data_IF_983973495177
#
_entry.id   IF_983973495177
#
_cell.length_a   1.000
_cell.length_b   1.000
_cell.length_c   1.000
_cell.angle_alpha   90.00
_cell.angle_beta   90.00
_cell.angle_gamma   90.00
#
_symmetry.space_group_name_H-M   'P 1'
#
loop_
_entity.id
_entity.type
_entity.pdbx_description
1 polymer ?
#
# COMPACT_ATOMS: atom_id res chain seq x y z
N UNK A 1 3.67 -51.46 -27.52
CA UNK A 1 4.51 -49.89 -27.52
C UNK A 1 3.77 -48.87 -26.87
N UNK A 2 3.80 -48.62 -25.68
CA UNK A 2 3.94 -47.27 -24.72
C UNK A 2 4.94 -46.78 -24.02
N UNK A 3 4.81 -45.36 -24.83
CA UNK A 3 5.86 -44.67 -24.56
C UNK A 3 5.48 -43.94 -23.45
N UNK A 4 6.28 -44.19 -22.35
CA UNK A 4 6.12 -43.52 -21.07
C UNK A 4 7.51 -42.64 -20.91
N UNK A 5 6.76 -41.47 -20.24
CA UNK A 5 7.79 -40.16 -19.38
C UNK A 5 8.40 -38.95 -20.44
N UNK A 6 8.00 -38.02 -20.14
CA UNK A 6 8.47 -36.68 -20.09
C UNK A 6 8.12 -35.57 -19.11
N UNK A 7 9.18 -36.00 -18.16
CA UNK A 7 8.45 -35.25 -16.68
C UNK A 7 9.37 -33.99 -16.67
N UNK A 8 8.45 -32.66 -17.34
CA UNK A 8 8.89 -31.26 -17.22
C UNK A 8 9.19 -30.73 -16.01
N UNK A 9 10.26 -30.85 -15.20
CA UNK A 9 9.97 -30.24 -13.56
C UNK A 9 9.74 -28.71 -14.02
N UNK A 10 9.16 -28.00 -13.95
CA UNK A 10 9.29 -27.15 -14.18
C UNK A 10 9.46 -26.45 -12.46
N UNK A 11 10.70 -26.25 -12.24
CA UNK A 11 11.06 -25.60 -10.55
C UNK A 11 10.62 -23.80 -11.28
N UNK A 12 9.33 -23.47 -10.80
CA UNK A 12 9.10 -22.00 -10.82
C UNK A 12 9.84 -21.14 -9.54
N UNK A 13 11.00 -20.67 -9.50
CA UNK A 13 11.75 -20.26 -8.58
C UNK A 13 10.84 -18.43 -8.21
N UNK A 14 9.94 -18.62 -7.17
CA UNK A 14 9.12 -17.58 -6.23
C UNK A 14 10.20 -16.77 -5.92
N UNK A 15 10.82 -15.55 -6.25
CA UNK A 15 11.58 -14.88 -5.66
C UNK A 15 10.50 -14.02 -5.00
N UNK A 16 10.59 -14.43 -3.64
CA UNK A 16 9.94 -13.84 -2.86
C UNK A 16 10.60 -12.65 -2.66
N UNK A 17 10.92 -11.40 -3.24
CA UNK A 17 11.40 -10.16 -3.08
C UNK A 17 11.08 -9.42 -1.77
N UNK A 18 11.60 -8.87 -0.89
CA UNK A 18 11.08 -8.24 0.17
C UNK A 18 10.16 -7.61 -0.30
N UNK A 19 8.82 -7.19 0.64
CA UNK A 19 8.24 -5.68 0.38
C UNK A 19 8.90 -4.86 1.09
N UNK A 20 10.05 -4.01 0.16
CA UNK A 20 10.53 -2.92 1.31
C UNK A 20 9.34 -2.22 1.72
N UNK A 21 9.07 -1.47 2.69
CA UNK A 21 7.92 -0.76 2.67
C UNK A 21 9.25 1.11 2.44
N UNK A 22 8.31 1.59 1.71
CA UNK A 22 8.89 2.66 0.69
C UNK A 22 8.01 3.59 1.98
N UNK A 23 9.13 4.11 2.75
CA UNK A 23 9.19 5.35 3.23
C UNK A 23 9.18 6.76 2.78
N UNK A 24 8.17 7.48 2.50
CA UNK A 24 8.09 9.00 2.20
C UNK A 24 8.59 9.71 3.33
N UNK A 25 9.12 10.84 2.90
CA UNK A 25 9.06 12.04 3.88
C UNK A 25 7.95 12.43 3.28
N UNK A 26 7.22 12.96 4.20
CA UNK A 26 6.29 14.06 4.57
C UNK A 26 5.43 13.91 3.29
N UNK A 27 4.65 12.64 3.02
CA UNK A 27 3.81 13.14 1.69
C UNK A 27 2.41 14.09 1.81
N UNK A 28 2.61 14.35 0.68
CA UNK A 28 1.69 15.28 0.30
C UNK A 28 0.49 15.08 -0.39
N UNK A 29 -0.74 15.85 -0.23
CA UNK A 29 -1.87 15.58 -0.72
C UNK A 29 -2.28 14.93 -1.60
N UNK A 30 -0.84 15.42 -2.69
CA UNK A 30 -1.11 15.03 -4.40
C UNK A 30 -0.24 13.76 -4.56
N UNK A 31 0.64 13.75 -3.68
CA UNK A 31 1.08 12.30 -3.64
C UNK A 31 0.74 11.33 -2.86
N UNK A 32 -0.08 11.60 -1.95
CA UNK A 32 -1.16 10.41 -1.49
C UNK A 32 -2.49 10.14 -2.44
N UNK A 33 -3.06 10.65 -3.39
CA UNK A 33 -4.28 10.95 -3.76
C UNK A 33 -3.35 9.94 -4.90
N UNK A 34 -2.05 10.21 -5.71
CA UNK A 34 -1.35 9.67 -6.75
C UNK A 34 -1.34 7.72 -6.20
N UNK A 35 -0.50 7.74 -5.09
CA UNK A 35 -0.15 6.38 -4.40
C UNK A 35 -2.01 5.49 -4.71
N UNK A 36 -2.83 6.40 -4.03
CA UNK A 36 -3.75 5.55 -4.12
C UNK A 36 -4.44 5.21 -5.37
N UNK A 37 -4.74 6.42 -6.40
CA UNK A 37 -5.04 6.37 -7.64
C UNK A 37 -4.30 4.96 -8.43
N UNK A 38 -2.88 5.08 -8.66
CA UNK A 38 -1.69 3.53 -8.65
C UNK A 38 -2.51 2.26 -8.16
N UNK A 39 -3.06 2.76 -6.73
CA UNK A 39 -4.09 1.19 -6.61
C UNK A 39 -5.04 0.84 -6.84
N UNK A 40 -5.87 1.86 -7.56
CA UNK A 40 -6.87 1.89 -8.38
C UNK A 40 -8.41 2.25 -7.58
N UNK A 41 -7.84 3.08 -6.40
CA UNK A 41 -8.54 3.62 -5.76
C UNK A 41 -9.01 5.05 -5.89
N UNK A 42 -10.57 5.14 -6.28
CA UNK A 42 -10.87 6.64 -6.14
C UNK A 42 -11.01 7.89 -4.94
N UNK A 43 -10.19 8.29 -4.57
CA UNK A 43 -10.27 9.01 -3.36
C UNK A 43 -10.58 10.75 -3.77
N UNK A 44 -10.81 11.26 -2.98
CA UNK A 44 -10.66 12.64 -2.37
C UNK A 44 -9.66 12.81 -0.75
N UNK A 45 -9.18 13.96 -1.48
CA UNK A 45 -8.15 14.10 -0.28
C UNK A 45 -8.42 15.43 0.63
N UNK A 46 -8.89 15.49 2.09
CA UNK A 46 -9.08 16.36 2.86
C UNK A 46 -7.87 16.86 3.72
N UNK A 47 -7.68 18.35 4.07
CA UNK A 47 -7.13 18.38 5.37
C UNK A 47 -7.73 17.76 6.67
N UNK A 48 -6.50 17.58 7.56
CA UNK A 48 -7.33 17.53 9.35
C UNK A 48 -6.77 18.33 10.02
N UNK A 49 -8.15 19.03 9.95
CA UNK A 49 -7.99 20.75 11.05
C UNK A 49 -7.23 20.77 12.14
N UNK A 50 -6.76 19.68 12.72
CA UNK A 50 -5.78 19.51 13.47
C UNK A 50 -4.33 19.81 13.42
N UNK A 51 -3.74 18.80 12.62
CA UNK A 51 -2.15 18.35 12.04
C UNK A 51 -2.20 19.41 10.84
N UNK A 52 -3.05 19.70 9.89
CA UNK A 52 -2.86 20.00 8.83
C UNK A 52 -2.27 18.89 8.26
N UNK A 53 -2.72 17.61 7.92
CA UNK A 53 -2.06 16.48 7.52
C UNK A 53 -3.43 15.74 6.23
N UNK A 54 -2.62 15.51 5.42
CA UNK A 54 -3.66 15.16 4.07
C UNK A 54 -4.07 13.73 4.35
N UNK A 55 -5.78 13.44 4.21
CA UNK A 55 -6.58 12.43 4.56
C UNK A 55 -6.94 11.93 3.53
N UNK A 56 -7.02 10.97 3.22
CA UNK A 56 -7.86 10.24 1.82
C UNK A 56 -9.19 9.99 2.33
N UNK A 57 -10.39 10.25 2.03
CA UNK A 57 -11.12 9.19 2.14
C UNK A 57 -11.31 8.67 0.65
N UNK A 58 -11.88 6.99 1.03
CA UNK A 58 -11.74 6.35 -0.34
C UNK A 58 -13.31 5.54 -0.39
N UNK A 59 -13.99 5.12 -1.31
CA UNK A 59 -15.43 4.93 -1.14
C UNK A 59 -14.87 3.75 -2.52
N UNK A 60 -15.13 2.25 -2.20
CA UNK A 60 -14.96 1.10 -3.04
C UNK A 60 -16.30 1.41 -3.60
N UNK A 61 -16.10 0.44 -4.85
CA UNK A 61 -17.68 0.04 -5.51
C UNK A 61 -18.74 -0.84 -4.90
N UNK A 62 -18.40 -1.34 -3.76
CA UNK A 62 -19.12 -2.48 -2.73
C UNK A 62 -19.35 -1.50 -1.50
N UNK A 63 -19.48 -0.37 -1.62
CA UNK A 63 -19.97 0.62 -0.40
C UNK A 63 -19.26 0.70 0.74
N UNK A 64 -18.22 0.04 0.45
CA UNK A 64 -16.95 0.34 1.70
C UNK A 64 -16.09 1.49 2.15
N UNK A 65 -16.23 2.25 3.07
CA UNK A 65 -15.65 3.69 3.19
C UNK A 65 -14.77 3.60 4.26
N UNK A 66 -13.54 4.19 3.91
CA UNK A 66 -12.20 4.08 5.12
C UNK A 66 -11.81 5.37 4.82
N UNK A 67 -10.82 5.92 5.26
CA UNK A 67 -9.80 7.07 5.72
C UNK A 67 -8.61 6.51 5.85
N UNK A 68 -7.18 6.67 4.91
CA UNK A 68 -6.29 6.40 5.16
C UNK A 68 -5.48 7.96 4.96
N UNK A 69 -4.15 8.11 6.00
CA UNK A 69 -3.16 8.83 6.38
C UNK A 69 -1.92 8.46 6.40
N UNK A 70 -0.95 9.11 6.00
CA UNK A 70 0.30 9.15 6.07
C UNK A 70 0.64 9.07 7.10
N UNK A 71 1.64 7.85 7.98
CA UNK A 71 1.80 8.24 9.24
C UNK A 71 3.69 9.03 9.37
N UNK A 72 3.95 9.62 10.09
CA UNK A 72 5.29 10.01 10.13
C UNK A 72 5.99 9.19 11.05
N UNK A 73 6.82 8.60 10.15
CA UNK A 73 7.79 7.68 11.38
C UNK A 73 9.22 7.81 12.16
N UNK A 74 8.96 9.34 12.58
CA UNK A 74 9.68 9.90 13.26
C UNK A 74 9.10 9.61 14.95
N UNK A 75 9.38 10.09 15.69
CA UNK A 75 9.18 10.17 17.40
C UNK A 75 9.38 8.98 18.17
N UNK A 76 9.42 8.64 19.61
CA UNK A 76 9.52 7.98 20.06
C UNK A 76 8.60 7.17 21.48
N UNK A 77 7.87 6.06 20.96
CA UNK A 77 8.17 4.98 19.89
C UNK A 77 7.47 5.50 18.56
N UNK A 78 8.26 5.17 17.22
CA UNK A 78 8.00 5.25 16.07
C UNK A 78 6.85 4.84 15.47
N UNK A 79 5.44 5.67 15.33
CA UNK A 79 4.24 5.69 14.93
C UNK A 79 4.04 4.13 13.87
N UNK A 80 4.75 4.26 12.90
CA UNK A 80 5.18 2.85 12.02
C UNK A 80 5.37 2.05 12.88
N UNK A 81 6.34 1.52 13.92
CA UNK A 81 6.89 0.87 14.77
C UNK A 81 5.28 -0.08 15.12
N UNK A 82 4.35 0.64 15.70
CA UNK A 82 3.12 -0.15 16.13
C UNK A 82 2.51 -0.80 15.68
N UNK A 83 2.32 -0.28 14.17
CA UNK A 83 1.42 -1.35 13.16
C UNK A 83 2.40 -2.24 12.65
N UNK A 84 3.38 -2.61 12.74
CA UNK A 84 4.09 -3.94 12.26
C UNK A 84 3.82 -5.52 13.56
#
# INVERSE_FOLDING_TARGET
MVRVLTAVLSTVLIAASPAVAQTMRAVTAAELQSILGEAGLATSVIEDARTGAPVAHVQTAGGLQFWVRALDCSGTPKACATLM
#
